data_IF_116917457797
#
_entry.id   IF_116917457797
#
_cell.length_a   1.000
_cell.length_b   1.000
_cell.length_c   1.000
_cell.angle_alpha   90.00
_cell.angle_beta   90.00
_cell.angle_gamma   90.00
#
_symmetry.space_group_name_H-M   'P 1'
#
loop_
_entity.id
_entity.type
_entity.pdbx_description
1 polymer ?
#
# COMPACT_ATOMS: atom_id res chain seq x y z
N UNK A 1 2.95 11.94 12.37
CA UNK A 1 2.95 11.67 13.53
C UNK A 1 4.35 11.01 14.03
N UNK A 2 4.79 9.82 13.75
CA UNK A 2 5.83 8.89 13.85
C UNK A 2 7.28 9.55 13.33
N UNK A 3 7.07 10.03 12.02
CA UNK A 3 8.19 11.00 11.81
C UNK A 3 8.36 12.88 12.02
N UNK A 4 7.47 13.29 13.21
CA UNK A 4 7.45 13.98 13.40
C UNK A 4 6.82 15.04 13.10
N UNK A 5 6.55 15.28 11.66
CA UNK A 5 5.91 16.26 10.73
C UNK A 5 4.64 16.33 11.18
N UNK A 6 4.15 17.72 11.11
CA UNK A 6 3.06 17.98 11.26
C UNK A 6 2.02 18.37 10.23
N UNK A 7 0.95 18.14 9.85
CA UNK A 7 -0.06 17.30 9.08
C UNK A 7 -0.34 18.87 8.03
N UNK A 8 -0.31 20.06 8.91
CA UNK A 8 -0.95 21.46 8.19
C UNK A 8 0.49 21.57 7.73
N UNK A 9 1.41 21.69 7.69
CA UNK A 9 2.79 21.89 6.91
C UNK A 9 2.97 20.66 5.39
N UNK A 10 2.02 20.12 5.32
CA UNK A 10 2.05 19.06 4.49
C UNK A 10 0.88 19.42 3.43
N UNK A 11 -0.42 20.04 3.98
CA UNK A 11 -1.44 20.85 3.47
C UNK A 11 -1.10 21.81 2.37
N UNK A 12 -1.24 21.13 0.89
CA UNK A 12 -1.12 21.92 -0.08
C UNK A 12 0.07 21.81 -0.96
N UNK A 13 1.28 20.75 -0.24
CA UNK A 13 2.49 20.48 -0.80
C UNK A 13 2.18 19.47 -2.07
N UNK A 14 4.01 19.39 -2.50
CA UNK A 14 3.65 18.34 -3.67
C UNK A 14 3.98 17.15 -3.03
N UNK A 15 3.76 16.69 -1.77
CA UNK A 15 3.90 15.25 -1.33
C UNK A 15 3.36 14.22 -2.05
N UNK A 16 3.93 13.38 -2.62
CA UNK A 16 3.61 11.80 -3.36
C UNK A 16 3.00 11.13 -2.25
N UNK A 17 1.94 10.15 -2.98
CA UNK A 17 1.40 9.23 -1.76
C UNK A 17 1.53 7.51 -3.17
N UNK A 18 2.09 6.92 -2.83
CA UNK A 18 2.32 5.70 -3.42
C UNK A 18 1.87 4.24 -2.56
N UNK A 19 1.09 3.89 -2.98
CA UNK A 19 0.59 3.08 -2.00
C UNK A 19 0.34 1.26 -3.06
N UNK A 20 1.00 0.41 -2.45
CA UNK A 20 1.15 -1.17 -3.07
C UNK A 20 -0.47 -1.70 -2.37
N UNK A 21 -1.11 -2.29 -3.27
CA UNK A 21 -2.37 -2.55 -3.28
C UNK A 21 -2.67 -4.05 -4.36
N UNK A 22 -3.53 -5.49 -4.01
CA UNK A 22 -3.49 -5.70 -5.19
C UNK A 22 -4.84 -7.01 -4.80
N UNK A 23 -5.39 -7.41 -3.76
CA UNK A 23 -6.53 -7.76 -3.36
C UNK A 23 -7.65 -6.47 -3.27
N UNK A 24 -8.49 -7.20 -4.34
CA UNK A 24 -10.17 -6.11 -4.23
C UNK A 24 -11.08 -7.34 -4.21
N UNK A 25 -11.16 -8.12 -3.22
CA UNK A 25 -11.57 -9.42 -2.80
C UNK A 25 -12.85 -8.90 -2.08
N UNK A 26 -12.54 -7.46 -1.36
CA UNK A 26 -14.33 -6.87 -0.92
C UNK A 26 -14.78 -6.39 -1.77
N UNK A 27 -14.57 -5.55 -2.93
CA UNK A 27 -15.81 -5.13 -3.63
C UNK A 27 -15.92 -5.95 -4.33
N UNK A 28 -15.20 -7.64 -4.64
CA UNK A 28 -15.99 -8.59 -5.39
C UNK A 28 -16.88 -9.33 -4.68
N UNK A 29 -16.83 -9.14 -3.35
CA UNK A 29 -17.87 -9.75 -2.31
C UNK A 29 -19.60 -8.59 -2.22
N UNK A 30 -19.05 -7.72 -2.43
CA UNK A 30 -19.91 -6.47 -2.24
C UNK A 30 -20.70 -6.65 -3.97
N UNK A 31 -20.11 -6.57 -4.93
CA UNK A 31 -20.49 -6.44 -6.59
C UNK A 31 -21.30 -7.83 -6.82
N UNK A 32 -21.00 -8.93 -6.05
CA UNK A 32 -21.77 -10.20 -6.17
C UNK A 32 -23.62 -9.88 -4.98
N UNK A 33 -23.54 -9.04 -4.62
CA UNK A 33 -24.40 -9.18 -3.64
C UNK A 33 -25.25 -7.88 -3.92
N UNK A 34 -26.07 -8.11 -4.88
CA UNK A 34 -26.99 -6.73 -5.65
C UNK A 34 -27.49 -5.44 -4.96
N UNK A 35 -28.38 -6.35 -3.46
CA UNK A 35 -28.81 -5.72 -2.94
C UNK A 35 -28.10 -4.62 -2.05
N UNK A 36 -27.01 -5.21 -1.84
CA UNK A 36 -25.83 -4.27 -1.09
C UNK A 36 -25.04 -3.28 -1.51
N UNK A 37 -25.24 -3.11 -3.10
CA UNK A 37 -24.51 -2.23 -3.27
C UNK A 37 -25.10 -0.69 -3.10
N UNK A 38 -24.37 0.08 -2.43
CA UNK A 38 -24.64 1.30 -2.37
C UNK A 38 -23.91 2.49 -2.86
N UNK A 39 -23.82 3.59 -3.09
CA UNK A 39 -23.43 4.61 -3.60
C UNK A 39 -21.97 5.14 -3.60
N UNK A 40 -21.88 4.60 -2.39
CA UNK A 40 -20.18 4.47 -1.82
C UNK A 40 -19.52 3.31 -2.50
N UNK A 41 -20.33 2.32 -2.45
CA UNK A 41 -19.57 0.93 -3.05
C UNK A 41 -18.49 0.99 -3.78
N UNK A 42 -18.86 1.96 -4.71
CA UNK A 42 -17.79 2.45 -5.81
C UNK A 42 -16.14 3.04 -5.49
N UNK A 43 -16.36 4.17 -4.98
CA UNK A 43 -15.18 5.12 -4.44
C UNK A 43 -14.75 4.25 -2.86
N UNK A 44 -16.03 3.53 -2.14
CA UNK A 44 -15.35 2.60 -1.25
C UNK A 44 -14.23 1.78 -1.28
N UNK A 45 -14.49 0.86 -2.66
CA UNK A 45 -13.74 -0.51 -2.78
C UNK A 45 -12.47 -0.22 -3.68
N UNK A 46 -12.38 1.13 -4.49
CA UNK A 46 -11.76 0.68 -5.55
C UNK A 46 -10.49 1.14 -5.00
N UNK A 47 -9.18 0.53 -6.02
CA UNK A 47 -7.96 0.36 -5.96
C UNK A 47 -7.00 2.05 -5.83
N UNK A 48 -7.98 3.40 -6.98
CA UNK A 48 -7.24 4.39 -6.53
C UNK A 48 -7.97 5.22 -5.47
N UNK A 49 -8.50 4.77 -4.74
CA UNK A 49 -9.07 5.19 -3.33
C UNK A 49 -8.34 4.94 -1.80
N UNK A 50 -7.05 3.88 -2.22
CA UNK A 50 -6.30 3.56 -1.49
C UNK A 50 -5.39 4.75 -1.12
N UNK A 51 -4.66 5.32 -2.67
CA UNK A 51 -4.02 6.19 -2.17
C UNK A 51 -4.79 7.82 -2.19
N UNK A 52 -5.61 7.86 -3.11
CA UNK A 52 -6.08 9.35 -3.61
C UNK A 52 -6.87 9.33 -2.04
N UNK A 53 -7.54 8.96 -1.15
CA UNK A 53 -7.80 9.28 -0.10
C UNK A 53 -7.07 9.82 1.12
N UNK A 54 -6.23 9.26 0.91
CA UNK A 54 -4.88 9.62 2.06
C UNK A 54 -4.64 10.95 1.50
N UNK A 55 -4.17 11.34 0.03
CA UNK A 55 -3.99 12.53 -0.46
C UNK A 55 -5.21 14.06 -0.65
N UNK A 56 -6.76 13.10 -0.70
CA UNK A 56 -7.72 14.24 0.07
C UNK A 56 -7.82 14.59 1.31
N UNK A 57 -7.03 13.56 2.40
CA UNK A 57 -7.25 13.62 3.73
C UNK A 57 -6.17 14.39 4.08
N UNK A 58 -5.19 14.71 3.92
CA UNK A 58 -4.44 15.53 3.87
C UNK A 58 -3.87 16.64 3.38
N UNK A 59 -4.81 17.25 2.26
CA UNK A 59 -4.35 17.89 1.09
C UNK A 59 -3.20 17.70 0.37
N UNK A 60 -2.84 16.50 -0.03
CA UNK A 60 -1.08 16.60 -0.99
C UNK A 60 -1.68 16.45 -1.93
N UNK A 61 -0.84 17.37 -3.12
CA UNK A 61 -1.02 17.74 -4.54
C UNK A 61 0.33 17.31 -5.25
N UNK A 62 0.96 15.92 -4.40
CA UNK A 62 1.51 15.16 -5.33
C UNK A 62 1.11 14.24 -6.30
N UNK A 63 2.06 13.43 -7.12
CA UNK A 63 1.24 12.19 -7.63
C UNK A 63 0.81 11.30 -5.99
N UNK A 64 -0.40 10.72 -6.68
CA UNK A 64 -1.16 9.97 -6.02
C UNK A 64 -1.82 8.39 -6.83
N UNK A 65 -0.81 7.88 -6.53
CA UNK A 65 -1.33 6.37 -7.25
C UNK A 65 -1.28 5.25 -6.21
N UNK A 66 -2.16 3.79 -6.78
CA UNK A 66 -2.31 2.88 -6.54
C UNK A 66 -1.20 1.80 -7.18
N UNK A 67 -0.58 1.07 -6.61
CA UNK A 67 0.11 0.39 -7.45
C UNK A 67 0.23 -1.33 -7.29
N UNK A 68 -0.05 -1.98 -8.37
CA UNK A 68 -0.12 -3.33 -8.09
C UNK A 68 0.87 -4.06 -9.38
N UNK A 69 1.65 -4.40 -8.67
CA UNK A 69 2.97 -5.44 -9.08
C UNK A 69 2.71 -6.98 -8.27
N UNK A 70 1.64 -7.43 -7.93
CA UNK A 70 1.27 -8.33 -6.94
C UNK A 70 2.02 -8.48 -5.84
N UNK A 71 2.60 -9.48 -5.24
CA UNK A 71 3.55 -9.79 -4.22
C UNK A 71 4.81 -8.68 -3.86
N UNK A 72 5.05 -7.61 -5.05
CA UNK A 72 6.47 -6.59 -5.16
C UNK A 72 5.55 -5.08 -4.55
N UNK A 73 4.31 -5.06 -4.85
CA UNK A 73 3.64 -3.79 -4.99
C UNK A 73 4.35 -2.90 -3.97
N UNK A 74 4.26 -2.89 -3.12
CA UNK A 74 4.79 -2.43 -1.94
C UNK A 74 6.63 -1.78 -1.93
N UNK A 75 7.37 -2.22 -2.67
CA UNK A 75 8.58 -2.54 -3.18
C UNK A 75 8.78 -1.36 -4.17
N UNK A 76 7.06 -1.61 -5.44
CA UNK A 76 7.56 -1.14 -6.42
C UNK A 76 7.17 0.52 -6.19
N UNK A 77 6.01 0.70 -4.63
CA UNK A 77 5.77 1.70 -4.19
C UNK A 77 6.98 2.82 -3.57
N UNK A 78 8.02 2.22 -3.08
CA UNK A 78 8.28 2.88 -2.69
C UNK A 78 10.05 3.30 -3.64
N UNK A 79 10.00 2.20 -4.90
CA UNK A 79 10.47 2.59 -5.95
C UNK A 79 10.15 3.90 -6.59
N UNK A 80 8.88 3.82 -6.71
CA UNK A 80 8.35 5.23 -7.30
C UNK A 80 8.26 6.50 -6.63
N UNK A 81 7.84 6.37 -5.46
CA UNK A 81 8.76 7.33 -4.39
C UNK A 81 9.75 7.67 -4.06
N UNK A 82 11.04 7.40 -4.46
CA UNK A 82 12.22 7.60 -4.39
C UNK A 82 12.39 8.44 -5.93
N UNK A 83 12.13 7.92 -6.68
CA UNK A 83 12.11 8.32 -8.17
C UNK A 83 11.42 10.12 -8.14
N UNK A 84 10.20 9.80 -7.52
CA UNK A 84 9.60 11.72 -7.58
C UNK A 84 10.34 12.79 -6.92
N UNK A 85 10.91 12.02 -5.25
CA UNK A 85 12.15 12.72 -4.55
C UNK A 85 13.24 13.28 -5.68
N UNK A 86 13.81 11.92 -5.63
CA UNK A 86 14.88 11.81 -6.88
C UNK A 86 14.92 13.22 -8.37
N UNK A 87 14.28 12.77 -8.53
CA UNK A 87 13.42 13.92 -10.23
C UNK A 87 13.24 15.15 -9.67
N UNK A 88 12.85 15.81 -8.25
CA UNK A 88 12.03 16.70 -8.02
C UNK A 88 10.41 17.02 -8.20
N UNK A 89 10.17 16.09 -8.67
CA UNK A 89 8.64 15.96 -8.87
C UNK A 89 7.43 16.27 -7.38
N UNK A 90 8.54 15.72 -6.47
CA UNK A 90 7.80 15.81 -5.04
C UNK A 90 8.94 16.10 -3.80
N UNK A 91 8.90 16.99 -2.99
CA UNK A 91 9.88 17.36 -1.40
C UNK A 91 9.63 16.08 -0.52
N UNK A 92 8.35 15.44 -0.92
CA UNK A 92 7.64 14.49 0.53
C UNK A 92 7.46 13.42 -0.35
N UNK A 93 7.61 12.25 -0.22
CA UNK A 93 6.78 10.68 -0.44
C UNK A 93 6.30 10.01 0.55
N UNK A 94 5.28 9.42 0.57
CA UNK A 94 4.59 8.86 1.32
C UNK A 94 4.51 7.61 0.77
N UNK A 95 4.88 6.29 1.04
CA UNK A 95 4.64 5.49 0.35
C UNK A 95 4.54 3.64 1.56
N UNK A 96 3.95 3.01 0.78
CA UNK A 96 3.90 1.22 1.75
C UNK A 96 3.02 0.34 0.63
N UNK A 97 2.35 -0.27 1.58
CA UNK A 97 1.47 -1.12 0.80
C UNK A 97 0.45 -1.91 2.16
N UNK A 98 -0.59 -2.26 1.73
CA UNK A 98 -1.90 -3.08 2.43
C UNK A 98 -2.12 -4.69 1.82
N UNK A 99 -2.53 -5.25 3.03
CA UNK A 99 -2.99 -6.79 1.83
C UNK A 99 -3.90 -6.84 3.18
N UNK A 100 -5.43 -7.35 3.15
CA UNK A 100 -6.22 -8.11 3.98
C UNK A 100 -7.05 -9.13 3.20
N UNK A 101 -6.98 -9.95 3.84
CA UNK A 101 -8.01 -10.88 3.36
C UNK A 101 -9.20 -10.80 3.61
N UNK A 102 -10.31 -10.49 2.84
CA UNK A 102 -11.77 -10.21 3.08
C UNK A 102 -12.75 -11.16 2.40
N UNK A 103 -12.06 -12.01 1.81
CA UNK A 103 -12.69 -13.27 1.77
C UNK A 103 -12.74 -14.70 0.79
N UNK A 104 -12.54 -15.61 1.01
CA UNK A 104 -11.87 -17.24 0.44
C UNK A 104 -11.75 -17.20 -0.54
N UNK A 105 -12.23 -16.75 -1.82
CA UNK A 105 -12.02 -16.72 -3.07
C UNK A 105 -10.41 -16.96 -3.51
N UNK A 106 -9.71 -16.00 -2.91
CA UNK A 106 -7.96 -15.78 -3.58
C UNK A 106 -7.74 -17.25 -2.93
N UNK A 107 -7.78 -17.27 -1.77
CA UNK A 107 -7.25 -18.31 -0.93
C UNK A 107 -7.62 -19.86 -1.61
N UNK A 108 -8.78 -20.19 -2.19
CA UNK A 108 -8.90 -21.35 -2.73
C UNK A 108 -8.31 -21.23 -4.33
N UNK A 109 -8.64 -20.75 -4.93
CA UNK A 109 -7.59 -20.40 -6.17
C UNK A 109 -6.07 -20.59 -5.81
N UNK A 110 -5.59 -20.17 -4.89
CA UNK A 110 -4.29 -20.44 -4.62
C UNK A 110 -3.80 -21.97 -3.85
N UNK A 111 -4.77 -22.53 -3.51
CA UNK A 111 -4.83 -23.99 -2.89
C UNK A 111 -4.85 -24.53 -4.16
N UNK A 112 -5.45 -23.99 -5.43
CA UNK A 112 -6.15 -25.13 -6.39
C UNK A 112 -4.51 -25.01 -7.31
N UNK A 113 -4.12 -23.94 -7.10
CA UNK A 113 -2.71 -23.47 -7.91
C UNK A 113 -1.42 -24.37 -7.34
N UNK A 114 -1.79 -24.90 -6.01
CA UNK A 114 -0.83 -25.89 -5.54
C UNK A 114 0.51 -24.76 -4.86
N UNK A 115 0.28 -23.22 -4.48
CA UNK A 115 1.07 -22.46 -4.07
C UNK A 115 1.08 -22.61 -2.97
N UNK A 116 -0.28 -22.76 -1.54
CA UNK A 116 -0.13 -22.66 0.05
C UNK A 116 0.30 -23.78 0.56
N UNK A 117 0.79 -24.20 1.39
CA UNK A 117 1.34 -24.77 2.35
C UNK A 117 -0.04 -25.33 3.37
N UNK A 118 -0.47 -26.89 3.46
CA UNK A 118 -1.29 -27.26 4.12
C UNK A 118 -1.09 -26.59 5.49
N UNK A 119 -0.46 -26.42 6.14
CA UNK A 119 0.28 -26.47 7.81
C UNK A 119 -0.02 -24.93 8.14
N UNK A 120 -0.07 -24.14 6.90
CA UNK A 120 -0.38 -22.47 7.40
C UNK A 120 0.84 -21.79 7.55
N UNK A 121 2.04 -22.64 7.55
CA UNK A 121 3.70 -21.90 7.69
C UNK A 121 4.19 -21.98 6.35
N UNK A 122 5.15 -20.70 6.46
CA UNK A 122 6.15 -20.51 5.59
C UNK A 122 7.17 -21.30 6.18
N UNK A 123 7.92 -21.83 5.49
CA UNK A 123 9.51 -22.60 6.07
C UNK A 123 10.18 -22.39 4.94
N UNK A 124 10.50 -21.01 4.89
CA UNK A 124 11.61 -20.25 4.09
C UNK A 124 13.04 -21.14 4.27
N UNK A 125 13.69 -21.52 3.42
CA UNK A 125 14.84 -22.70 3.21
C UNK A 125 14.72 -23.47 3.84
N UNK A 126 13.57 -24.34 4.57
CA UNK A 126 13.66 -25.36 4.73
C UNK A 126 13.20 -26.65 3.59
N UNK A 127 13.99 -27.74 4.48
CA UNK A 127 13.86 -28.86 3.34
C UNK A 127 12.45 -29.69 3.17
N UNK A 128 11.73 -29.16 4.20
CA UNK A 128 9.66 -30.02 4.05
C UNK A 128 9.21 -28.48 3.58
N UNK A 129 9.71 -27.08 2.84
CA UNK A 129 8.87 -26.32 2.41
C UNK A 129 8.14 -26.58 1.14
N UNK A 130 6.77 -26.61 1.29
CA UNK A 130 5.77 -27.07 0.62
C UNK A 130 4.94 -26.12 0.12
N UNK A 131 4.91 -24.77 0.33
CA UNK A 131 4.12 -23.86 -0.25
C UNK A 131 4.42 -22.43 0.66
N UNK A 132 3.45 -21.54 0.82
CA UNK A 132 3.42 -20.16 1.31
C UNK A 132 2.18 -20.19 1.82
N UNK A 133 2.38 -19.48 3.21
CA UNK A 133 1.11 -18.99 4.06
C UNK A 133 0.69 -17.74 4.01
N UNK A 134 -0.59 -17.21 3.35
CA UNK A 134 -1.19 -16.29 3.04
C UNK A 134 -1.28 -15.71 4.71
N UNK A 135 -0.61 -13.86 4.56
CA UNK A 135 -0.81 -13.09 5.57
C UNK A 135 -1.27 -11.75 5.85
N UNK A 136 -2.07 -10.93 6.42
CA UNK A 136 -2.35 -9.53 6.44
C UNK A 136 -1.36 -8.86 6.92
N UNK A 137 -1.54 -7.71 6.53
CA UNK A 137 -0.72 -6.57 7.18
C UNK A 137 -0.82 -5.32 6.40
N UNK A 138 -0.37 -4.11 7.23
CA UNK A 138 -0.18 -3.03 6.15
C UNK A 138 1.30 -2.07 7.24
N UNK A 139 1.68 -1.72 5.72
CA UNK A 139 2.91 -0.46 6.46
C UNK A 139 3.23 1.01 5.63
N UNK A 140 2.98 1.87 6.32
CA UNK A 140 3.50 3.06 5.92
C UNK A 140 5.00 3.71 6.12
N UNK A 141 5.63 4.14 5.06
CA UNK A 141 6.98 4.77 5.23
C UNK A 141 6.90 6.31 4.61
N UNK A 142 6.98 7.46 5.27
CA UNK A 142 7.94 8.17 5.29
C UNK A 142 8.99 8.96 4.73
N UNK A 143 9.31 9.69 3.26
CA UNK A 143 10.70 9.87 2.43
C UNK A 143 10.72 11.08 2.45
N UNK A 144 11.97 11.56 2.99
CA UNK A 144 12.63 12.58 2.12
C UNK A 144 13.89 12.24 1.43
N UNK A 145 14.87 13.61 0.83
CA UNK A 145 15.81 13.40 0.71
C UNK A 145 17.08 13.73 1.60
N UNK A 146 18.16 12.95 1.93
CA UNK A 146 18.87 13.03 2.94
C UNK A 146 18.63 14.43 3.55
N UNK A 147 19.62 15.14 2.50
CA UNK A 147 20.09 16.64 3.22
C UNK A 147 18.65 17.62 3.43
N UNK A 148 17.65 17.20 2.78
CA UNK A 148 15.99 17.77 3.44
C UNK A 148 15.83 17.67 4.92
N UNK A 149 15.76 16.39 5.00
CA UNK A 149 15.93 15.37 6.78
C UNK A 149 16.68 15.81 7.51
N UNK A 150 18.35 16.55 6.87
CA UNK A 150 19.64 16.52 7.91
C UNK A 150 18.99 18.29 8.20
N UNK A 151 18.67 18.67 6.89
CA UNK A 151 17.74 20.61 7.24
C UNK A 151 16.72 20.93 8.27
N UNK A 152 16.32 19.93 7.67
CA UNK A 152 14.84 20.17 8.36
C UNK A 152 15.00 19.44 10.38
N UNK A 153 15.87 18.59 10.52
CA UNK A 153 16.20 18.30 11.92
C UNK A 153 15.42 16.81 12.12
N UNK A 154 14.74 16.18 11.01
CA UNK A 154 14.04 14.82 11.10
C UNK A 154 14.85 13.73 11.70
N UNK A 155 14.34 12.91 12.84
CA UNK A 155 14.91 11.80 13.27
C UNK A 155 14.94 10.44 12.18
N UNK A 156 15.95 10.40 11.56
CA UNK A 156 16.55 9.54 10.35
C UNK A 156 16.40 7.91 10.59
N UNK A 157 15.58 7.40 10.45
CA UNK A 157 15.49 6.10 11.01
C UNK A 157 16.67 4.72 10.09
N UNK A 158 16.90 5.56 8.91
CA UNK A 158 18.13 4.11 7.81
C UNK A 158 18.41 4.79 6.18
#
# INVERSE_FOLDING_TARGET
QNAGIQTDRLAGSDTAVYIGVDSDDYSRTIMDDLPAIEAWSGIGTAHHGVSNRISYHFDLRGPSTAVDAACASSLVALHLARQAIMSGESTVAICGGVNVICAPGITHMLQKAGALTTEGVCRSFDAAASGYARGEGGAIIVLKRLSAAQEDNDNILA
#
